data_IF_530668598752
#
_entry.id   IF_530668598752
#
_cell.length_a   1.000
_cell.length_b   1.000
_cell.length_c   1.000
_cell.angle_alpha   90.00
_cell.angle_beta   90.00
_cell.angle_gamma   90.00
#
_symmetry.space_group_name_H-M   'P 1'
#
loop_
_entity.id
_entity.type
_entity.pdbx_description
1 polymer ?
#
# COMPACT_ATOMS: atom_id res chain seq x y z
N UNK A 1 21.99 -15.98 0.89
CA UNK A 1 21.21 -15.16 -0.15
C UNK A 1 21.65 -13.65 -0.21
N UNK A 2 21.11 -13.17 -1.73
CA UNK A 2 21.06 -11.56 -1.58
C UNK A 2 20.35 -10.98 -0.97
N UNK A 3 20.41 -10.34 -0.37
CA UNK A 3 19.02 -9.01 0.34
C UNK A 3 19.68 -7.49 -0.13
N UNK A 4 18.03 -6.97 -0.02
CA UNK A 4 18.69 -5.47 0.49
C UNK A 4 18.37 -4.85 1.84
N UNK A 5 19.37 -4.61 2.85
CA UNK A 5 19.54 -4.72 4.18
C UNK A 5 19.57 -3.19 4.31
N UNK A 6 18.90 -2.85 4.92
CA UNK A 6 18.28 -1.34 5.84
C UNK A 6 19.49 -1.77 7.31
N UNK A 7 20.56 -0.97 7.51
CA UNK A 7 21.55 -0.96 9.07
C UNK A 7 22.07 -0.10 9.30
N UNK A 8 21.17 0.38 10.23
CA UNK A 8 21.49 2.10 11.12
C UNK A 8 21.22 3.12 10.10
N UNK A 9 22.42 3.49 9.62
CA UNK A 9 21.89 4.65 8.20
C UNK A 9 22.49 4.28 7.17
N UNK A 10 22.37 2.86 6.74
CA UNK A 10 23.00 2.34 5.41
C UNK A 10 21.84 2.00 4.87
N UNK A 11 21.59 1.34 3.27
CA UNK A 11 20.60 0.71 3.25
C UNK A 11 22.08 0.06 1.97
N UNK A 12 22.13 -1.35 1.67
CA UNK A 12 23.18 -2.09 0.88
C UNK A 12 22.16 -3.63 0.58
N UNK A 13 22.88 -3.65 -0.65
CA UNK A 13 22.95 -5.01 -0.93
C UNK A 13 23.84 -5.97 -0.49
N UNK A 14 23.63 -6.53 0.41
CA UNK A 14 24.41 -8.03 1.03
C UNK A 14 23.80 -9.26 0.89
N UNK A 15 25.31 -10.12 0.70
CA UNK A 15 25.15 -12.23 1.04
C UNK A 15 24.66 -11.91 2.47
N UNK A 16 23.69 -12.79 3.03
CA UNK A 16 23.76 -12.83 4.07
C UNK A 16 22.61 -14.32 4.00
N UNK A 17 22.83 -14.70 5.30
CA UNK A 17 21.87 -16.36 5.30
C UNK A 17 21.01 -16.49 5.18
N UNK A 18 20.22 -17.43 4.44
CA UNK A 18 19.02 -17.71 4.14
C UNK A 18 17.26 -17.43 5.54
N UNK A 19 16.58 -17.10 5.79
CA UNK A 19 15.72 -17.27 6.19
C UNK A 19 15.56 -18.50 6.76
N UNK A 20 14.63 -18.96 8.26
CA UNK A 20 15.04 -19.91 8.16
C UNK A 20 12.91 -20.36 8.70
N UNK A 21 12.54 -21.55 8.50
CA UNK A 21 11.39 -21.71 9.80
C UNK A 21 11.52 -21.95 11.36
N UNK A 22 11.11 -20.77 11.90
CA UNK A 22 11.06 -20.94 13.07
C UNK A 22 9.77 -21.38 14.29
N UNK A 23 8.89 -21.09 13.33
CA UNK A 23 7.84 -20.94 14.28
C UNK A 23 6.81 -22.10 12.88
N UNK A 24 6.24 -22.94 13.72
CA UNK A 24 4.98 -24.12 12.91
C UNK A 24 4.33 -23.55 12.02
N UNK A 25 3.42 -22.29 12.10
CA UNK A 25 3.05 -21.99 11.11
C UNK A 25 3.53 -20.90 10.38
N UNK A 26 5.46 -20.58 10.20
CA UNK A 26 5.74 -20.25 8.85
C UNK A 26 5.92 -20.51 7.61
N UNK A 27 5.93 -19.84 6.67
CA UNK A 27 5.95 -20.57 5.24
C UNK A 27 7.66 -19.63 5.24
N UNK A 28 8.13 -20.38 4.37
CA UNK A 28 9.36 -20.39 3.48
C UNK A 28 9.26 -20.13 1.98
N UNK A 29 9.10 -18.47 1.53
CA UNK A 29 9.02 -18.14 0.08
C UNK A 29 10.31 -17.86 -0.48
N UNK A 30 10.16 -18.38 -1.88
CA UNK A 30 11.53 -17.83 -3.01
C UNK A 30 10.17 -16.68 -3.90
N UNK A 31 11.67 -15.59 -3.44
CA UNK A 31 10.63 -13.69 -3.83
C UNK A 31 10.92 -14.09 -5.41
N UNK A 32 10.25 -13.87 -6.11
CA UNK A 32 10.03 -13.92 -7.37
C UNK A 32 9.98 -12.63 -7.74
N UNK A 33 9.48 -11.19 -7.53
CA UNK A 33 9.10 -10.16 -7.57
C UNK A 33 8.93 -9.64 -6.08
N UNK A 34 9.36 -8.29 -5.98
CA UNK A 34 8.68 -7.25 -4.90
C UNK A 34 8.59 -6.21 -5.33
N UNK A 35 7.25 -5.75 -5.26
CA UNK A 35 7.37 -3.85 -5.61
C UNK A 35 8.16 -3.02 -4.96
N UNK A 36 8.32 -1.54 -5.26
CA UNK A 36 8.74 -0.54 -4.30
C UNK A 36 7.86 0.32 -3.74
N UNK A 37 7.42 0.41 -2.40
CA UNK A 37 6.96 1.68 -1.70
C UNK A 37 7.92 3.19 -1.13
N UNK A 38 6.76 3.74 -1.23
CA UNK A 38 7.49 5.30 -0.70
C UNK A 38 7.76 5.15 0.67
N UNK A 39 7.09 3.91 1.32
CA UNK A 39 7.31 3.73 3.13
C UNK A 39 8.94 3.08 2.75
N UNK A 40 9.18 2.21 1.80
CA UNK A 40 10.62 1.15 2.13
C UNK A 40 11.91 2.76 2.16
N UNK A 41 11.39 3.92 0.98
CA UNK A 41 12.18 4.84 0.94
C UNK A 41 12.64 5.60 1.97
N UNK A 42 11.23 5.99 2.66
CA UNK A 42 11.16 6.39 4.23
C UNK A 42 11.79 5.67 5.24
N UNK A 43 11.57 4.29 5.28
CA UNK A 43 12.53 3.51 6.02
C UNK A 43 14.04 3.70 5.79
N UNK A 44 14.20 3.31 4.24
CA UNK A 44 15.56 3.57 3.82
C UNK A 44 16.18 5.02 4.12
N UNK A 45 15.94 6.04 4.66
CA UNK A 45 16.15 7.44 4.63
C UNK A 45 15.80 7.19 5.99
N UNK A 46 15.06 6.75 7.06
CA UNK A 46 15.19 7.17 8.44
C UNK A 46 14.40 7.84 8.87
N UNK A 47 13.57 8.38 7.83
CA UNK A 47 12.29 9.04 7.87
C UNK A 47 10.65 8.51 8.94
N UNK A 48 11.35 6.84 8.66
CA UNK A 48 10.14 6.13 9.35
C UNK A 48 11.13 5.06 10.40
N UNK A 49 10.92 5.00 11.60
CA UNK A 49 11.71 4.02 12.43
C UNK A 49 10.85 2.64 12.26
N UNK A 50 11.87 1.48 12.14
CA UNK A 50 12.00 0.59 11.25
C UNK A 50 12.30 -0.43 12.31
N UNK A 51 12.53 -1.79 12.50
CA UNK A 51 13.42 -2.90 13.13
C UNK A 51 15.01 -2.22 12.01
N UNK A 52 16.08 -2.96 13.01
CA UNK A 52 17.04 -2.77 12.39
C UNK A 52 18.00 -3.84 13.03
N UNK A 53 18.98 -4.31 12.32
CA UNK A 53 19.26 -4.50 11.01
C UNK A 53 17.62 -5.57 10.11
N UNK A 54 17.26 -4.71 8.56
CA UNK A 54 15.82 -5.08 8.52
C UNK A 54 16.27 -5.20 6.70
N UNK A 55 15.50 -6.40 6.68
CA UNK A 55 15.46 -6.23 4.92
C UNK A 55 14.04 -6.05 4.48
N UNK A 56 14.26 -4.97 3.25
CA UNK A 56 13.38 -4.10 3.40
C UNK A 56 12.26 -4.97 2.02
N UNK A 57 11.11 -4.39 1.96
CA UNK A 57 10.07 -4.66 0.71
C UNK A 57 9.28 -5.27 1.51
N UNK A 58 7.40 -5.14 0.90
CA UNK A 58 6.68 -5.67 1.71
C UNK A 58 5.60 -5.87 0.31
N UNK A 59 5.92 -5.47 -0.93
CA UNK A 59 4.56 -6.39 -1.66
C UNK A 59 5.49 -7.11 -2.84
N UNK A 60 5.44 -8.11 -2.07
CA UNK A 60 5.93 -9.39 -2.96
C UNK A 60 4.88 -10.57 -3.31
N UNK A 61 5.56 -11.16 -4.41
CA UNK A 61 5.26 -12.64 -4.80
C UNK A 61 6.33 -13.14 -5.00
N UNK A 62 5.94 -14.64 -5.08
CA UNK A 62 6.66 -15.49 -4.92
C UNK A 62 5.90 -17.01 -5.10
N UNK A 63 7.21 -18.26 -5.03
CA UNK A 63 6.59 -19.80 -5.12
C UNK A 63 7.13 -20.30 -3.14
N UNK A 64 5.86 -20.87 -3.06
CA UNK A 64 6.15 -21.44 -1.19
C UNK A 64 7.65 -22.66 -1.59
N UNK A 65 8.37 -22.56 -1.25
CA UNK A 65 9.92 -23.20 -0.86
C UNK A 65 9.43 -24.49 0.16
N UNK A 66 9.12 -23.67 1.35
CA UNK A 66 9.15 -25.21 2.53
C UNK A 66 7.87 -24.60 3.00
N UNK A 67 7.27 -25.48 4.12
CA UNK A 67 6.46 -24.62 5.02
C UNK A 67 6.38 -25.35 6.32
N UNK A 68 6.05 -25.06 7.68
CA UNK A 68 5.76 -25.05 8.97
C UNK A 68 4.72 -26.66 9.12
N UNK A 69 5.47 -26.88 10.49
CA UNK A 69 4.53 -28.76 10.42
C UNK A 69 3.11 -28.47 10.56
N UNK A 70 2.71 -26.82 11.17
CA UNK A 70 1.09 -26.85 11.57
C UNK A 70 0.48 -25.91 10.13
N UNK A 71 0.81 -25.83 9.25
CA UNK A 71 0.81 -24.87 7.86
C UNK A 71 0.29 -26.07 7.44
N UNK A 72 -1.72 -25.67 7.40
CA UNK A 72 -2.27 -26.12 6.08
C UNK A 72 -2.56 -25.65 5.08
N UNK A 73 -3.60 -26.30 3.84
CA UNK A 73 -3.50 -25.75 2.87
C UNK A 73 -2.55 -25.06 1.40
N UNK A 74 -1.44 -24.82 2.19
CA UNK A 74 -0.21 -24.06 1.77
C UNK A 74 0.70 -25.79 1.51
N UNK A 75 1.27 -25.25 0.14
CA UNK A 75 1.97 -26.44 0.12
C UNK A 75 3.42 -26.02 -1.25
N UNK A 76 4.84 -26.40 -0.38
CA UNK A 76 5.38 -26.61 -1.56
C UNK A 76 5.02 -26.57 -2.89
N UNK A 77 6.15 -25.38 -4.03
CA UNK A 77 5.81 -25.33 -5.74
C UNK A 77 4.04 -23.91 -5.78
N UNK A 78 2.97 -23.76 -4.49
CA UNK A 78 2.50 -23.14 -4.62
C UNK A 78 2.74 -21.40 -5.38
N UNK A 79 2.20 -20.98 -6.18
CA UNK A 79 2.42 -19.83 -5.95
C UNK A 79 1.81 -18.45 -5.21
N UNK A 80 2.16 -17.29 -4.88
CA UNK A 80 1.50 -17.05 -3.84
C UNK A 80 1.68 -15.30 -3.77
N UNK A 81 0.96 -14.35 -3.80
CA UNK A 81 1.02 -13.24 -2.93
C UNK A 81 1.04 -12.80 -1.11
N UNK A 82 1.22 -11.88 -0.93
CA UNK A 82 0.95 -11.88 0.55
C UNK A 82 0.43 -10.61 1.07
N UNK A 83 -0.23 -11.03 2.42
CA UNK A 83 -0.40 -9.71 3.09
C UNK A 83 0.55 -9.18 4.40
N UNK A 84 0.82 -8.27 3.62
CA UNK A 84 2.04 -7.96 4.67
C UNK A 84 1.78 -7.27 6.56
N UNK A 85 0.30 -7.22 6.33
CA UNK A 85 -0.05 -6.78 8.13
C UNK A 85 0.15 -8.52 9.03
N UNK A 86 0.64 -7.84 9.86
CA UNK A 86 0.94 -8.92 10.87
C UNK A 86 0.04 -8.78 12.21
N UNK A 87 -0.60 -9.52 12.08
CA UNK A 87 -1.79 -9.58 13.52
C UNK A 87 -1.59 -10.74 14.69
N UNK A 88 -1.21 -10.45 15.55
CA UNK A 88 -1.13 -11.04 16.90
C UNK A 88 -1.92 -11.97 17.50
N UNK A 89 -2.81 -11.91 16.20
CA UNK A 89 -4.29 -13.63 16.35
C UNK A 89 -4.42 -13.85 17.76
N UNK A 90 -4.26 -13.44 18.88
CA UNK A 90 -4.43 -13.84 20.07
C UNK A 90 -5.10 -12.62 21.10
N UNK A 91 -4.67 -11.62 20.61
CA UNK A 91 -5.27 -10.07 21.11
C UNK A 91 -6.85 -10.65 21.16
N UNK A 92 -8.07 -9.41 22.16
CA UNK A 92 -9.37 -9.53 22.30
C UNK A 92 -10.01 -9.46 20.30
N UNK A 93 -9.36 -7.82 20.35
CA UNK A 93 -9.89 -7.58 18.49
C UNK A 93 -9.63 -8.23 17.60
N UNK A 94 -8.38 -9.28 17.60
CA UNK A 94 -8.34 -10.23 16.06
C UNK A 94 -9.14 -11.59 17.01
N UNK A 95 -9.64 -11.89 17.99
CA UNK A 95 -10.97 -12.79 17.92
C UNK A 95 -12.26 -12.62 17.49
N UNK A 96 -12.29 -10.87 17.55
CA UNK A 96 -13.53 -10.86 17.48
C UNK A 96 -13.32 -10.26 15.87
N UNK A 97 -12.71 -10.34 15.08
CA UNK A 97 -12.61 -9.89 13.39
C UNK A 97 -12.05 -8.50 13.43
N UNK A 98 -11.87 -7.82 14.54
CA UNK A 98 -11.25 -6.42 14.51
C UNK A 98 -9.88 -6.39 14.60
N UNK A 99 -9.63 -4.67 13.97
CA UNK A 99 -7.92 -4.38 13.50
C UNK A 99 -7.02 -4.33 15.35
N UNK A 100 -6.39 -5.75 14.68
CA UNK A 100 -5.73 -5.57 16.01
C UNK A 100 -4.55 -4.51 16.66
N UNK A 101 -4.52 -5.06 17.99
CA UNK A 101 -4.28 -3.77 18.59
C UNK A 101 -2.67 -4.33 18.72
N UNK A 102 -1.90 -5.06 18.07
CA UNK A 102 -0.76 -5.36 18.41
C UNK A 102 -0.08 -6.09 16.99
N UNK A 103 -0.01 -5.00 15.75
CA UNK A 103 0.14 -5.27 14.77
C UNK A 103 1.94 -5.56 14.34
N UNK A 104 2.10 -5.68 13.80
CA UNK A 104 3.81 -5.69 12.92
C UNK A 104 3.39 -5.23 11.38
N UNK A 105 4.58 -5.80 10.58
CA UNK A 105 4.30 -5.22 9.45
C UNK A 105 5.56 -6.04 8.70
N UNK A 106 5.44 -6.72 7.34
CA UNK A 106 6.84 -7.25 6.94
C UNK A 106 7.09 -6.04 5.92
N UNK A 107 8.67 -6.41 6.27
CA UNK A 107 9.51 -4.93 5.63
C UNK A 107 9.47 -3.67 6.47
N UNK A 108 9.39 -3.50 7.80
CA UNK A 108 8.86 -3.01 8.17
C UNK A 108 9.86 -3.53 9.89
N UNK A 109 8.62 -4.06 10.88
CA UNK A 109 8.88 -4.61 11.94
C UNK A 109 9.46 -6.51 11.75
N UNK A 110 8.98 -6.90 10.77
CA UNK A 110 9.89 -8.24 10.45
C UNK A 110 10.66 -8.01 8.56
N UNK A 111 11.62 -9.13 8.47
CA UNK A 111 12.05 -9.07 7.70
C UNK A 111 11.07 -9.28 6.31
N UNK A 112 11.52 -8.28 5.49
CA UNK A 112 10.91 -8.35 4.17
C UNK A 112 11.14 -9.02 2.59
N UNK A 113 10.79 -8.58 1.48
CA UNK A 113 10.98 -9.63 0.20
C UNK A 113 12.01 -8.84 -0.61
N UNK A 114 12.84 -7.59 -0.13
CA UNK A 114 13.73 -7.41 -1.43
C UNK A 114 15.00 -8.29 -1.22
N UNK A 115 15.02 -10.02 -1.29
CA UNK A 115 15.91 -10.41 -1.08
C UNK A 115 15.38 -12.13 -1.58
N UNK A 116 16.08 -12.83 -1.91
CA UNK A 116 15.69 -13.92 -2.95
C UNK A 116 14.70 -14.54 -1.84
N UNK A 117 14.99 -15.16 -0.74
CA UNK A 117 13.82 -15.86 0.46
C UNK A 117 13.44 -14.70 1.48
N UNK A 118 11.83 -15.07 1.49
CA UNK A 118 11.51 -14.17 2.72
C UNK A 118 10.66 -15.24 3.27
N UNK A 119 10.10 -15.71 4.60
CA UNK A 119 9.58 -16.11 5.71
C UNK A 119 8.48 -15.16 6.21
N UNK A 120 7.57 -15.99 6.40
CA UNK A 120 6.00 -15.45 6.56
C UNK A 120 4.99 -16.24 7.62
N UNK A 121 4.41 -15.45 8.10
CA UNK A 121 3.22 -16.52 8.64
C UNK A 121 2.04 -17.29 7.74
N UNK A 122 1.54 -18.27 7.77
CA UNK A 122 1.10 -19.17 7.05
C UNK A 122 -0.54 -17.84 6.61
N UNK A 123 -0.96 -17.53 7.65
CA UNK A 123 -2.06 -16.93 7.72
C UNK A 123 -1.78 -15.59 6.64
N UNK A 124 -0.82 -14.86 6.36
CA UNK A 124 -0.31 -13.56 5.16
C UNK A 124 -0.34 -14.55 3.81
N UNK A 125 0.14 -15.93 3.57
CA UNK A 125 -0.03 -16.04 1.86
C UNK A 125 -1.08 -15.76 1.55
N UNK A 126 -1.10 -15.51 0.39
CA UNK A 126 -2.43 -15.60 -0.51
C UNK A 126 -2.07 -16.47 -1.75
N UNK A 127 -2.24 -17.80 -2.03
CA UNK A 127 -2.69 -18.65 -3.36
C UNK A 127 -3.11 -17.72 -4.25
N UNK A 128 -2.32 -17.62 -5.00
CA UNK A 128 -2.44 -17.46 -7.06
C UNK A 128 -3.04 -18.13 -7.75
N UNK A 129 -3.87 -17.75 -8.28
CA UNK A 129 -4.44 -17.89 -9.89
C UNK A 129 -3.46 -18.37 -10.70
N UNK A 130 -3.33 -19.55 -12.00
CA UNK A 130 -1.90 -19.61 -12.43
C UNK A 130 -1.73 -18.90 -13.78
N UNK A 131 -2.94 -18.11 -13.76
CA UNK A 131 -3.16 -16.89 -15.21
C UNK A 131 -2.73 -15.69 -14.29
N UNK A 132 -2.59 -15.25 -13.33
CA UNK A 132 -2.11 -14.06 -12.75
C UNK A 132 -0.70 -14.27 -12.96
N UNK A 133 0.12 -13.02 -13.15
CA UNK A 133 1.90 -12.85 -13.64
C UNK A 133 1.91 -12.38 -11.95
N UNK A 134 3.18 -12.77 -11.78
CA UNK A 134 4.21 -12.58 -10.23
C UNK A 134 4.05 -10.87 -10.35
N UNK A 135 4.37 -10.14 -11.41
CA UNK A 135 4.41 -8.86 -11.30
C UNK A 135 2.78 -8.32 -11.08
N UNK A 136 2.06 -8.81 -11.21
CA UNK A 136 0.44 -8.11 -10.98
C UNK A 136 0.38 -8.51 -10.31
N UNK A 137 0.68 -9.87 -9.12
CA UNK A 137 0.57 -10.12 -7.96
C UNK A 137 0.96 -9.67 -6.53
N UNK A 138 2.62 -9.55 -6.93
CA UNK A 138 3.11 -8.36 -6.36
C UNK A 138 2.00 -6.82 -6.41
N UNK A 139 1.61 -6.98 -7.03
CA UNK A 139 0.93 -5.71 -6.61
C UNK A 139 -0.56 -5.57 -6.08
N UNK A 140 -0.61 -6.45 -5.37
CA UNK A 140 -1.72 -6.84 -4.77
C UNK A 140 -2.02 -5.98 -3.63
N UNK A 141 -1.11 -5.48 -2.87
CA UNK A 141 -0.91 -4.96 -1.67
C UNK A 141 -1.22 -3.18 -2.13
N UNK A 142 -0.82 -2.79 -3.18
CA UNK A 142 -1.14 -1.14 -3.14
C UNK A 142 -3.10 -1.14 -3.45
N UNK A 143 -3.10 -2.51 -4.37
CA UNK A 143 -4.76 -2.48 -4.75
C UNK A 143 -5.24 -2.51 -3.24
N UNK A 144 -5.16 -3.53 -2.46
CA UNK A 144 -5.57 -3.74 -1.01
C UNK A 144 -5.51 -2.20 -0.05
N UNK A 145 -4.24 -1.68 -0.39
CA UNK A 145 -4.14 -0.33 0.68
C UNK A 145 -5.44 0.46 -0.54
N UNK A 146 -5.81 0.60 -1.86
CA UNK A 146 -6.60 1.64 -2.37
C UNK A 146 -8.03 1.23 -2.07
N UNK A 147 -8.54 -0.15 -1.58
CA UNK A 147 -9.94 -0.53 -2.00
C UNK A 147 -10.22 0.18 -0.42
N UNK A 148 -9.22 0.17 0.48
CA UNK A 148 -9.62 0.92 2.16
C UNK A 148 -10.51 2.24 2.08
N UNK A 149 -10.42 3.11 1.11
CA UNK A 149 -11.27 4.43 0.79
C UNK A 149 -12.87 3.76 0.93
N UNK A 150 -13.24 2.57 0.56
CA UNK A 150 -14.72 2.02 0.69
C UNK A 150 -15.34 1.68 1.92
N UNK A 151 -14.28 1.77 2.59
CA UNK A 151 -14.51 1.47 3.86
C UNK A 151 -15.17 3.41 4.39
N UNK A 152 -15.18 4.03 4.04
CA UNK A 152 -15.35 5.30 5.01
C UNK A 152 -16.89 5.32 3.89
N UNK A 153 -17.61 4.69 3.22
CA UNK A 153 -18.86 4.47 3.21
C UNK A 153 -19.51 6.22 2.00
N UNK A 154 -18.64 5.91 1.24
CA UNK A 154 -18.59 7.11 -0.16
C UNK A 154 -19.68 6.39 -0.82
N UNK A 155 -20.31 6.40 -1.62
CA UNK A 155 -21.26 5.45 -2.45
C UNK A 155 -20.75 6.63 -4.08
N UNK A 156 -21.35 5.68 -4.95
CA UNK A 156 -21.55 6.09 -6.75
C UNK A 156 -22.19 7.11 -6.84
N UNK A 157 -23.37 7.37 -6.24
CA UNK A 157 -24.75 8.63 -6.17
C UNK A 157 -23.52 9.89 -6.16
N UNK A 158 -22.79 9.75 -5.33
CA UNK A 158 -22.08 11.02 -4.17
C UNK A 158 -21.30 11.96 -5.25
N UNK A 159 -21.22 13.36 -5.15
CA UNK A 159 -20.49 13.71 -5.83
C UNK A 159 -18.90 13.91 -5.02
N UNK A 160 -18.20 13.52 -5.67
CA UNK A 160 -16.70 13.38 -5.08
C UNK A 160 -15.78 13.96 -5.87
N UNK A 161 -14.72 13.70 -5.17
CA UNK A 161 -12.89 14.41 -5.90
C UNK A 161 -11.86 13.92 -5.03
N UNK A 162 -10.66 13.95 -5.86
CA UNK A 162 -9.53 13.00 -5.70
C UNK A 162 -8.43 14.58 -5.67
N UNK A 163 -8.03 14.89 -4.66
CA UNK A 163 -6.71 15.68 -4.47
C UNK A 163 -5.24 15.09 -4.43
N UNK A 164 -4.48 15.25 -5.22
CA UNK A 164 -3.35 14.76 -5.72
C UNK A 164 -3.30 14.06 -6.79
N UNK A 165 -2.75 14.57 -7.61
CA UNK A 165 -2.41 13.97 -9.03
C UNK A 165 -0.92 13.02 -8.39
N UNK A 166 -0.99 11.52 -8.60
CA UNK A 166 0.26 10.50 -9.10
C UNK A 166 -0.56 9.30 -9.05
N UNK A 167 0.38 8.30 -8.93
CA UNK A 167 0.22 6.99 -9.60
C UNK A 167 -1.05 6.26 -8.72
N UNK A 168 -1.34 6.67 -7.25
CA UNK A 168 -2.11 6.18 -6.51
C UNK A 168 -3.44 6.50 -6.64
N UNK A 169 -3.40 8.02 -7.46
CA UNK A 169 -4.82 8.23 -7.59
C UNK A 169 -5.29 7.26 -8.92
N UNK A 170 -4.49 7.25 -10.07
CA UNK A 170 -4.79 6.76 -10.60
C UNK A 170 -5.15 5.23 -10.51
N UNK A 171 -4.86 4.55 -10.04
CA UNK A 171 -4.91 3.39 -9.18
C UNK A 171 -6.00 3.40 -8.44
N UNK A 172 -6.22 4.24 -7.63
CA UNK A 172 -7.58 4.82 -6.73
C UNK A 172 -8.93 4.88 -7.62
N UNK A 173 -8.99 5.63 -8.98
CA UNK A 173 -9.56 5.61 -9.79
C UNK A 173 -10.30 4.36 -10.55
N UNK A 174 -9.47 3.60 -10.87
CA UNK A 174 -9.37 1.98 -11.63
C UNK A 174 -10.07 1.29 -10.61
N UNK A 175 -9.93 1.50 -9.41
CA UNK A 175 -10.82 0.74 -8.32
C UNK A 175 -12.27 1.23 -8.21
N UNK A 176 -12.31 2.86 -7.91
CA UNK A 176 -13.70 3.29 -7.96
C UNK A 176 -14.18 3.19 -9.59
N UNK A 177 -13.99 2.76 -10.45
CA UNK A 177 -14.54 2.32 -11.90
C UNK A 177 -15.54 0.93 -11.30
N UNK A 178 -14.48 0.25 -11.13
CA UNK A 178 -14.80 -1.09 -11.27
C UNK A 178 -15.69 -1.40 -9.83
N UNK A 179 -16.30 -0.08 -9.20
CA UNK A 179 -17.42 -0.16 -8.13
C UNK A 179 -18.12 0.84 -8.74
N UNK A 180 -18.49 1.10 -9.68
CA UNK A 180 -19.50 1.74 -10.31
C UNK A 180 -19.72 3.46 -9.97
N UNK A 181 -18.65 3.57 -9.51
CA UNK A 181 -18.43 5.00 -9.54
C UNK A 181 -17.89 5.64 -10.74
N UNK A 182 -18.84 7.26 -10.77
CA UNK A 182 -18.08 8.15 -12.01
C UNK A 182 -16.55 8.26 -11.98
N UNK A 183 -16.36 8.63 -13.34
CA UNK A 183 -14.48 9.18 -13.00
C UNK A 183 -14.66 10.49 -12.71
N UNK A 184 -13.60 10.51 -11.48
CA UNK A 184 -13.07 11.58 -10.34
C UNK A 184 -12.56 12.69 -10.56
N UNK A 185 -13.26 14.09 -10.67
CA UNK A 185 -12.03 15.00 -11.41
C UNK A 185 -10.65 14.90 -9.86
N UNK A 186 -9.36 14.49 -10.40
CA UNK A 186 -8.21 15.38 -9.87
C UNK A 186 -7.84 16.26 -9.45
N UNK A 187 -7.12 16.82 -8.62
CA UNK A 187 -6.92 18.33 -7.94
C UNK A 187 -5.52 17.82 -7.65
N UNK A 188 -4.50 18.57 -8.95
CA UNK A 188 -3.29 19.36 -7.62
C UNK A 188 -2.86 20.66 -7.43
N UNK A 189 -2.81 20.03 -6.27
CA UNK A 189 -2.84 22.22 -5.19
C UNK A 189 -1.46 22.85 -5.71
N UNK A 190 -0.77 21.70 -6.56
CA UNK A 190 0.98 22.63 -7.06
C UNK A 190 0.18 23.46 -8.52
N UNK A 191 -0.85 23.17 -8.77
CA UNK A 191 -1.23 23.48 -10.22
C UNK A 191 -2.08 24.56 -9.59
N UNK A 192 -1.92 25.83 -10.47
CA UNK A 192 -2.94 26.61 -9.93
C UNK A 192 -4.40 27.08 -10.46
N UNK A 193 -4.53 26.42 -11.81
CA UNK A 193 -5.87 26.13 -12.44
C UNK A 193 -6.61 25.08 -11.33
N UNK A 194 -5.91 23.79 -11.08
CA UNK A 194 -6.29 22.73 -10.30
C UNK A 194 -7.10 23.65 -9.11
N UNK A 195 -6.03 24.37 -8.67
CA UNK A 195 -6.41 25.14 -7.11
C UNK A 195 -7.64 25.78 -7.36
N UNK A 196 -8.25 26.76 -8.35
CA UNK A 196 -8.94 27.76 -8.33
C UNK A 196 -10.13 26.53 -8.76
N UNK A 197 -10.04 25.37 -9.64
CA UNK A 197 -11.02 24.89 -10.31
C UNK A 197 -11.76 24.35 -8.83
N UNK A 198 -10.99 23.34 -7.94
CA UNK A 198 -11.12 23.09 -6.39
C UNK A 198 -11.69 23.61 -5.62
N UNK A 199 -11.50 25.27 -5.64
CA UNK A 199 -12.32 26.71 -5.00
C UNK A 199 -13.88 26.40 -5.74
N UNK A 200 -13.71 26.74 -6.59
CA UNK A 200 -15.01 26.98 -7.16
C UNK A 200 -15.74 25.61 -7.06
N UNK A 201 -15.48 24.99 -6.27
CA UNK A 201 -16.68 23.95 -5.93
C UNK A 201 -17.08 23.50 -4.25
N UNK A 202 -16.85 25.06 -3.70
CA UNK A 202 -16.94 25.27 -2.49
C UNK A 202 -18.46 24.41 -1.78
N UNK A 203 -18.41 23.93 -0.53
CA UNK A 203 -19.51 22.99 -0.16
C UNK A 203 -20.95 22.67 -1.63
N UNK A 204 -20.04 21.92 -2.51
CA UNK A 204 -20.64 20.85 -3.53
C UNK A 204 -20.05 19.34 -3.29
N UNK A 205 -19.33 19.07 -2.60
CA UNK A 205 -18.45 17.83 -2.58
C UNK A 205 -19.47 17.00 -1.87
N UNK A 206 -19.48 15.82 -1.81
CA UNK A 206 -20.01 14.84 -0.80
C UNK A 206 -19.34 14.14 0.20
N UNK A 207 -18.20 14.03 -0.75
CA UNK A 207 -16.97 13.33 -0.71
C UNK A 207 -15.36 13.86 -1.07
N UNK A 208 -14.31 13.98 -0.69
CA UNK A 208 -13.23 14.40 -0.65
C UNK A 208 -12.03 12.92 -0.60
N UNK A 209 -11.30 12.69 -1.23
CA UNK A 209 -10.25 12.04 -1.01
C UNK A 209 -8.96 12.18 -1.37
N UNK A 210 -7.86 12.30 -0.14
CA UNK A 210 -6.28 12.91 -0.62
C UNK A 210 -5.55 11.10 -1.09
N UNK A 211 -5.07 12.12 -1.34
CA UNK A 211 -3.89 10.81 -1.92
C UNK A 211 -2.10 11.83 -2.07
N UNK A 212 -2.25 12.79 -1.00
CA UNK A 212 -1.24 13.54 -0.71
C UNK A 212 -1.61 14.07 0.48
N UNK A 213 -1.28 14.36 2.04
CA UNK A 213 -1.48 15.16 2.91
C UNK A 213 -0.74 15.85 3.25
N UNK A 214 -0.98 17.53 3.32
CA UNK A 214 -0.72 18.83 3.91
C UNK A 214 -1.46 19.24 4.19
N UNK A 215 -1.25 20.54 5.24
CA UNK A 215 -1.82 21.46 5.75
C UNK A 215 -3.17 22.09 4.75
N UNK A 216 -2.60 22.69 3.38
CA UNK A 216 -3.01 23.29 2.78
C UNK A 216 -4.48 22.28 1.89
N UNK A 217 -4.32 20.80 2.02
CA UNK A 217 -4.79 19.90 1.40
C UNK A 217 -6.14 19.98 2.11
N UNK A 218 -5.45 19.20 3.70
CA UNK A 218 -6.75 19.46 4.46
C UNK A 218 -7.99 20.88 4.63
N UNK A 219 -7.12 22.30 4.44
CA UNK A 219 -7.69 22.86 4.42
C UNK A 219 -8.89 22.92 3.22
N UNK A 220 -8.23 22.95 2.05
CA UNK A 220 -9.13 22.74 0.71
C UNK A 220 -9.99 21.46 0.64
N UNK A 221 -9.95 20.42 1.38
CA UNK A 221 -10.85 19.64 1.45
C UNK A 221 -12.22 19.98 2.43
N UNK A 222 -12.00 20.72 3.33
CA UNK A 222 -12.96 21.03 4.90
C UNK A 222 -13.38 22.37 3.56
N UNK A 223 -12.93 23.24 2.97
CA UNK A 223 -13.70 24.07 1.93
C UNK A 223 -14.86 23.35 0.87
N UNK A 224 -14.33 22.78 -0.10
CA UNK A 224 -14.44 21.69 -1.29
C UNK A 224 -16.10 20.61 -0.59
N UNK A 225 -16.07 20.59 0.62
CA UNK A 225 -17.37 19.91 1.36
C UNK A 225 -18.67 20.33 1.64
N UNK A 226 -19.82 19.40 1.41
CA UNK A 226 -20.91 20.06 1.66
C UNK A 226 -20.83 19.81 3.91
N UNK A 227 -21.44 20.64 4.61
CA UNK A 227 -21.82 20.16 5.72
C UNK A 227 -22.26 18.44 5.77
N UNK A 228 -21.61 18.02 7.11
CA UNK A 228 -21.37 16.35 7.04
C UNK A 228 -20.85 15.99 6.09
N UNK A 229 -19.92 16.19 5.12
CA UNK A 229 -19.38 15.79 3.93
C UNK A 229 -18.28 14.87 4.55
N UNK A 230 -18.06 14.04 3.63
CA UNK A 230 -16.66 12.51 4.05
C UNK A 230 -15.19 13.15 3.74
N UNK A 231 -14.13 13.75 4.73
CA UNK A 231 -12.88 13.28 4.43
C UNK A 231 -12.43 12.36 4.65
N UNK A 232 -11.88 11.37 3.53
CA UNK A 232 -11.21 10.22 3.69
C UNK A 232 -9.51 10.43 3.21
N UNK A 233 -8.67 10.15 4.21
CA UNK A 233 -7.15 10.58 4.72
C UNK A 233 -6.79 9.17 4.61
N UNK A 234 -5.95 9.39 2.95
CA UNK A 234 -5.65 7.90 2.64
C UNK A 234 -3.88 7.95 2.23
N UNK A 235 -3.02 8.80 2.12
CA UNK A 235 -1.79 8.89 2.23
C UNK A 235 -1.22 8.71 3.57
N UNK A 236 0.06 8.06 3.44
CA UNK A 236 0.78 7.99 4.86
C UNK A 236 1.58 9.41 4.79
N UNK A 237 1.20 10.32 5.84
CA UNK A 237 1.43 11.43 6.10
C UNK A 237 2.64 11.17 7.66
N UNK A 238 3.66 11.35 7.65
CA UNK A 238 4.60 11.34 9.02
C UNK A 238 4.94 12.41 9.43
N UNK A 239 4.66 14.52 9.11
CA UNK A 239 5.06 15.38 9.19
C UNK A 239 4.02 15.37 9.75
N UNK A 240 3.10 16.30 10.84
CA UNK A 240 2.71 16.58 11.47
C UNK A 240 1.50 17.41 10.63
N UNK A 241 0.55 17.59 10.42
CA UNK A 241 -0.02 18.55 10.21
C UNK A 241 -0.95 19.49 10.94
N UNK A 242 -1.20 20.88 10.61
CA UNK A 242 -2.02 21.74 10.73
C UNK A 242 -3.11 22.03 10.73
N UNK A 243 -4.00 22.46 11.06
CA UNK A 243 -5.27 22.60 10.36
C UNK A 243 -6.08 23.52 11.63
N UNK A 244 -7.30 24.69 11.38
CA UNK A 244 -8.20 25.17 12.34
C UNK A 244 -8.99 24.43 12.56
N UNK A 245 -9.74 24.22 13.80
CA UNK A 245 -11.09 23.79 14.05
C UNK A 245 -11.67 24.66 13.96
N UNK A 246 -11.88 25.87 13.76
CA UNK A 246 -12.91 26.44 13.50
C UNK A 246 -13.73 26.27 11.83
N UNK A 247 -12.37 25.78 10.90
CA UNK A 247 -12.87 25.92 9.71
C UNK A 247 -13.74 24.55 9.38
N UNK A 248 -14.06 23.79 10.09
CA UNK A 248 -14.67 22.71 10.51
C UNK A 248 -16.09 22.63 11.00
N UNK A 249 -15.85 23.46 12.43
CA UNK A 249 -17.22 23.39 13.18
C UNK A 249 -18.20 23.91 11.94
N UNK A 250 -17.85 24.95 10.51
CA UNK A 250 -19.17 25.06 10.42
C UNK A 250 -20.05 24.13 9.28
N UNK A 251 -18.60 22.87 8.72
CA UNK A 251 -18.98 21.51 7.93
C UNK A 251 -19.51 20.49 8.69
N UNK A 252 -18.78 20.15 9.92
CA UNK A 252 -19.30 18.90 10.81
C UNK A 252 -18.98 17.63 10.10
N UNK A 253 -17.44 17.66 9.45
CA UNK A 253 -16.93 16.62 8.55
C UNK A 253 -17.00 15.10 9.43
N UNK A 254 -17.12 13.99 8.39
CA UNK A 254 -16.74 12.79 9.02
C UNK A 254 -15.26 12.51 7.98
N UNK A 255 -14.36 11.94 9.29
CA UNK A 255 -13.16 11.91 9.00
C UNK A 255 -12.63 10.38 8.95
N UNK A 256 -12.31 10.11 7.86
CA UNK A 256 -11.81 8.46 8.12
C UNK A 256 -10.22 8.02 7.60
N UNK A 257 -9.08 8.37 8.32
CA UNK A 257 -7.85 7.92 8.26
C UNK A 257 -8.47 6.26 7.90
N UNK A 258 -8.22 5.93 6.46
CA UNK A 258 -8.13 4.47 6.02
C UNK A 258 -6.70 4.20 5.60
N UNK A 259 -6.34 2.71 6.19
CA UNK A 259 -5.21 1.67 6.03
C UNK A 259 -5.64 0.71 4.73
N UNK A 260 -5.85 -0.19 5.25
CA UNK A 260 -5.89 -1.38 4.19
C UNK A 260 -7.54 -1.92 4.23
N UNK A 261 -7.92 -2.07 2.54
CA UNK A 261 -9.00 -2.81 2.30
C UNK A 261 -8.71 -4.39 2.10
N UNK A 262 -9.71 -5.31 1.96
CA UNK A 262 -9.63 -6.86 2.05
C UNK A 262 -8.48 -6.85 1.04
N UNK A 263 -7.53 -7.97 1.17
CA UNK A 263 -6.74 -8.60 0.56
C UNK A 263 -6.89 -9.74 -0.96
N UNK A 264 -7.75 -11.00 -0.18
CA UNK A 264 -8.58 -11.64 -0.75
C UNK A 264 -9.37 -11.06 -2.32
N UNK A 265 -10.23 -9.56 -1.79
CA UNK A 265 -11.08 -8.70 -2.72
C UNK A 265 -10.29 -8.01 -3.77
N UNK A 266 -8.48 -7.70 -3.48
CA UNK A 266 -7.83 -7.06 -4.37
C UNK A 266 -7.19 -7.90 -5.27
N UNK A 267 -6.71 -9.17 -4.55
CA UNK A 267 -6.86 -10.70 -5.50
C UNK A 267 -7.62 -10.73 -6.59
N UNK A 268 -9.07 -10.87 -6.08
CA UNK A 268 -9.58 -11.39 -7.09
C UNK A 268 -10.18 -10.01 -8.50
N UNK A 269 -9.61 -8.79 -8.22
CA UNK A 269 -10.06 -7.32 -8.96
C UNK A 269 -9.07 -8.09 -9.86
N UNK A 270 -7.69 -8.32 -9.42
CA UNK A 270 -6.51 -7.98 -10.57
C UNK A 270 -6.83 -9.76 -11.44
N UNK A 271 -6.98 -10.89 -10.50
CA UNK A 271 -7.37 -12.03 -11.79
C UNK A 271 -8.82 -12.00 -12.55
N UNK A 272 -9.71 -11.04 -11.80
CA UNK A 272 -10.87 -11.30 -13.08
C UNK A 272 -10.86 -9.92 -13.85
N UNK A 273 -9.29 -9.24 -14.06
CA UNK A 273 -9.18 -8.11 -15.11
C UNK A 273 -10.13 -7.15 -15.00
N UNK A 274 -10.90 -6.98 -13.70
CA UNK A 274 -12.08 -5.44 -13.09
C UNK A 274 -11.06 -4.58 -13.75
N UNK A 275 -9.91 -4.85 -12.94
CA UNK A 275 -8.81 -3.66 -13.24
C UNK A 275 -7.46 -3.85 -13.74
N UNK A 276 -7.12 -2.89 -14.70
CA UNK A 276 -5.71 -3.42 -15.56
C UNK A 276 -4.74 -2.15 -14.96
N UNK A 277 -3.57 -2.79 -14.51
CA UNK A 277 -2.87 -2.03 -13.76
C UNK A 277 -1.09 -2.29 -14.42
N UNK A 278 -1.43 -2.49 -15.81
CA UNK A 278 0.00 -2.36 -17.09
C UNK A 278 0.28 -0.84 -16.83
N UNK A 279 -0.38 0.03 -17.22
CA UNK A 279 -0.22 1.19 -17.01
C UNK A 279 0.44 1.93 -16.17
N UNK A 280 0.46 1.38 -15.04
CA UNK A 280 0.89 1.88 -13.62
C UNK A 280 2.13 0.87 -12.77
N UNK A 281 2.71 0.24 -13.63
CA UNK A 281 4.02 -0.67 -13.67
C UNK A 281 5.06 0.04 -14.30
N UNK A 282 6.46 0.29 -13.89
CA UNK A 282 7.55 0.08 -14.56
C UNK A 282 7.86 -0.89 -14.80
N UNK A 283 9.88 -0.98 -15.28
CA UNK A 283 10.54 -2.05 -15.35
C UNK A 283 10.84 -2.77 -14.09
N UNK A 284 11.33 -4.25 -14.34
CA UNK A 284 11.47 -5.40 -13.09
C UNK A 284 13.06 -5.07 -13.30
N UNK A 285 14.32 -4.69 -11.81
CA UNK A 285 15.43 -4.39 -11.88
C UNK A 285 16.00 -5.41 -10.77
N UNK A 286 17.29 -5.47 -10.91
CA UNK A 286 17.96 -6.44 -9.92
C UNK A 286 18.20 -5.11 -9.19
N UNK A 287 18.12 -6.02 -7.47
CA UNK A 287 18.72 -5.75 -5.83
C UNK A 287 19.69 -4.76 -6.32
N UNK A 288 20.86 -4.80 -7.09
CA UNK A 288 21.99 -3.81 -7.66
C UNK A 288 22.09 -2.59 -7.59
N UNK A 289 20.51 -2.30 -8.70
CA UNK A 289 20.33 -1.09 -9.16
C UNK A 289 19.55 -0.14 -8.03
N UNK A 290 19.05 -0.56 -6.77
CA UNK A 290 18.19 -0.03 -5.96
C UNK A 290 18.63 1.62 -5.96
N UNK A 291 19.45 1.95 -5.17
CA UNK A 291 19.94 3.41 -5.13
C UNK A 291 19.66 4.24 -6.28
N UNK A 292 19.65 3.72 -7.91
CA UNK A 292 18.90 4.43 -8.87
C UNK A 292 17.02 4.16 -8.87
N UNK A 293 16.55 3.21 -8.48
CA UNK A 293 15.44 2.94 -8.71
C UNK A 293 14.82 3.42 -7.43
N UNK A 294 14.97 3.94 -6.04
CA UNK A 294 14.94 4.61 -5.37
C UNK A 294 14.69 6.30 -5.50
N UNK A 295 15.88 6.74 -5.96
CA UNK A 295 15.92 8.28 -6.62
C UNK A 295 14.44 8.54 -7.66
N UNK A 296 14.97 7.81 -8.73
CA UNK A 296 13.46 7.65 -9.64
C UNK A 296 11.92 7.81 -9.28
N UNK A 297 11.93 6.58 -8.36
CA UNK A 297 10.43 6.57 -7.74
C UNK A 297 10.13 7.20 -6.54
N UNK A 298 10.96 8.65 -5.87
CA UNK A 298 10.65 9.89 -5.80
C UNK A 298 9.89 10.67 -6.07
N UNK A 299 9.76 10.69 -7.42
CA UNK A 299 8.74 11.22 -8.41
C UNK A 299 7.81 10.85 -8.09
N UNK A 300 6.28 11.99 -8.21
CA UNK A 300 4.84 11.82 -7.78
C UNK A 300 4.24 10.95 -8.98
N UNK A 301 4.45 10.80 -9.83
CA UNK A 301 4.20 10.41 -11.34
C UNK A 301 5.26 9.24 -11.81
N UNK A 302 6.14 8.77 -11.05
CA UNK A 302 6.93 7.30 -11.70
C UNK A 302 5.77 6.60 -11.22
N UNK A 303 5.70 5.56 -12.01
CA UNK A 303 5.02 4.47 -12.31
C UNK A 303 6.06 3.66 -11.27
N UNK A 304 5.30 2.56 -10.62
CA UNK A 304 5.73 1.77 -9.99
C UNK A 304 7.41 0.43 -10.44
N UNK A 305 8.44 0.83 -9.58
CA UNK A 305 9.07 -0.36 -10.40
C UNK A 305 9.21 -1.01 -9.15
N UNK A 306 9.86 -2.72 -9.75
CA UNK A 306 10.21 -3.96 -8.96
C UNK A 306 11.45 -4.28 -8.66
N UNK A 307 11.97 -5.38 -8.30
CA UNK A 307 12.83 -6.18 -7.76
C UNK A 307 12.60 -7.31 -8.18
N UNK A 308 13.49 -7.92 -9.29
CA UNK A 308 13.82 -9.80 -9.14
C UNK A 308 15.18 -9.76 -8.26
N UNK A 309 14.83 -10.43 -7.06
CA UNK A 309 16.21 -10.57 -6.18
C UNK A 309 17.28 -11.94 -6.81
N UNK A 310 16.83 -12.21 -7.73
CA UNK A 310 17.48 -13.59 -8.86
C UNK A 310 18.73 -12.96 -9.67
N UNK A 311 18.12 -11.59 -9.88
CA UNK A 311 19.00 -10.75 -11.16
C UNK A 311 20.47 -10.06 -10.54
#
# INVERSE_FOLDING_TARGET
>A
MKALVKNRNSVQVVNTAAPKITREDDVLLQVALAGLCRTDIYAATGKLKVKDPLVLGHELAGVVEAVGPSVEGIKPGMRVTIDPVLRCRQCHRCKHDLSCTNTGFVGLDADGGFAEQAVVPAYAVLPLDDSLSFLHAAYCEPVAASLAVLKSGIAPAQKGAIIGKNRFSELLQLILDAYGFPTLPVFDLNDAVHKAELAALESQLDYVIETYASSAVLAAMSKAIKPGGIMVLKSRQYEPLQFRLIDFLKKEPVMHVVNYGDFPEALSLLVSGRIKIDNLIDDVYALSNFEKVFERAQDSEAKKPFFDPSL
#
